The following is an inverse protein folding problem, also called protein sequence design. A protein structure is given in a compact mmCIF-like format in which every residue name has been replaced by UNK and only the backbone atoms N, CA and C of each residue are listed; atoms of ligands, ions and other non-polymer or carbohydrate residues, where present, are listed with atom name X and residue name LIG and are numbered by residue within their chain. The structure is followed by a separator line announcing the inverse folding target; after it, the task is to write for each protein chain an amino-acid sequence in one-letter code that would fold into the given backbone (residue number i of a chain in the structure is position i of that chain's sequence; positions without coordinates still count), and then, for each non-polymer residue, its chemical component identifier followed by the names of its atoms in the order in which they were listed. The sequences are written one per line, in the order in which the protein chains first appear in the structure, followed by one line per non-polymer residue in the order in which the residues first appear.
data_IF_987491611015
#
_entry.id   IF_987491611015
#
_cell.length_a   1.000
_cell.length_b   1.000
_cell.length_c   1.000
_cell.angle_alpha   90.00
_cell.angle_beta   90.00
_cell.angle_gamma   90.00
#
_symmetry.space_group_name_H-M   'P 1'
#
loop_
_entity.id
_entity.type
_entity.pdbx_description
1 polymer ?
#
# COMPACT_ATOMS: atom_id res chain seq x y z
N UNK A 1 -11.24 -28.83 0.29
CA UNK A 1 -10.88 -29.09 2.12
C UNK A 1 -9.52 -27.99 1.80
N UNK A 2 -9.18 -27.29 2.80
CA UNK A 2 -8.35 -27.22 3.42
C UNK A 2 -6.62 -27.32 3.11
N UNK A 3 -5.31 -26.72 2.71
CA UNK A 3 -4.40 -27.29 2.97
C UNK A 3 -4.26 -28.23 4.05
N UNK A 4 -4.02 -29.56 3.81
CA UNK A 4 -3.37 -29.99 5.37
C UNK A 4 -1.88 -30.59 5.05
N UNK A 5 -0.71 -30.26 5.53
CA UNK A 5 0.24 -30.62 5.57
C UNK A 5 0.67 -32.10 5.57
N UNK A 6 0.11 -32.55 6.70
CA UNK A 6 -0.11 -33.84 7.04
C UNK A 6 -0.31 -34.96 6.77
N UNK A 7 -1.18 -34.68 5.60
CA UNK A 7 -1.83 -35.88 4.11
C UNK A 7 -0.93 -35.93 2.58
N UNK A 8 -1.07 -36.63 2.04
CA UNK A 8 -1.58 -37.53 2.53
C UNK A 8 -0.70 -38.81 4.22
N UNK A 9 -1.02 -39.63 4.60
CA UNK A 9 -0.78 -40.07 5.94
C UNK A 9 0.47 -40.78 5.70
N UNK A 10 1.32 -40.66 6.59
CA UNK A 10 2.67 -41.44 6.37
C UNK A 10 2.30 -43.49 6.19
N UNK A 11 3.46 -43.71 5.41
CA UNK A 11 2.93 -44.91 4.53
C UNK A 11 1.85 -45.66 4.20
N UNK A 12 0.44 -44.36 3.95
CA UNK A 12 -0.68 -45.05 2.97
C UNK A 12 -0.71 -44.94 1.60
N UNK A 13 -0.81 -45.92 1.34
CA UNK A 13 -0.67 -46.29 0.06
C UNK A 13 -1.11 -44.35 -0.75
N UNK A 14 -0.46 -44.59 -2.31
CA UNK A 14 -0.42 -43.10 -2.72
C UNK A 14 -1.67 -43.00 -3.50
N UNK A 15 -2.41 -41.91 -3.02
CA UNK A 15 -3.69 -41.84 -3.98
C UNK A 15 -3.37 -40.47 -4.96
N UNK A 16 -3.87 -40.41 -5.77
CA UNK A 16 -3.84 -39.15 -7.36
C UNK A 16 -4.54 -38.32 -6.71
N UNK A 17 -6.16 -38.73 -5.78
CA UNK A 17 -7.12 -37.92 -5.67
C UNK A 17 -6.36 -37.22 -4.53
N UNK A 18 -6.09 -38.00 -3.40
CA UNK A 18 -5.48 -36.85 -2.38
C UNK A 18 -4.54 -35.98 -2.63
N UNK A 19 -3.91 -36.47 -3.58
CA UNK A 19 -2.52 -35.19 -4.10
C UNK A 19 -3.07 -34.56 -4.61
N UNK A 20 -4.11 -34.43 -5.83
CA UNK A 20 -4.46 -33.32 -6.56
C UNK A 20 -5.26 -32.12 -5.61
N UNK A 21 -6.39 -33.30 -4.74
CA UNK A 21 -6.78 -31.84 -3.69
C UNK A 21 -6.06 -31.36 -2.88
N UNK A 22 -4.67 -31.58 -2.22
CA UNK A 22 -3.69 -31.02 -1.46
C UNK A 22 -2.88 -29.65 -2.82
N UNK A 23 -3.18 -30.13 -3.53
CA UNK A 23 -2.23 -29.24 -4.78
C UNK A 23 -3.07 -28.18 -5.17
N UNK A 24 -4.38 -28.62 -5.28
CA UNK A 24 -5.25 -27.53 -5.69
C UNK A 24 -5.41 -26.47 -4.82
N UNK A 25 -5.59 -27.09 -3.51
CA UNK A 25 -5.61 -26.48 -2.20
C UNK A 25 -4.63 -25.25 -1.95
N UNK A 26 -3.09 -25.83 -1.86
CA UNK A 26 -2.42 -25.26 -1.53
C UNK A 26 -1.79 -24.08 -3.15
N UNK A 27 -2.57 -24.43 -3.91
CA UNK A 27 -2.38 -23.74 -5.14
C UNK A 27 -3.37 -22.21 -5.04
N UNK A 28 -4.85 -22.45 -4.30
CA UNK A 28 -5.89 -21.64 -3.91
C UNK A 28 -4.99 -20.39 -2.99
N UNK A 29 -4.44 -21.12 -1.85
CA UNK A 29 -3.86 -20.21 -0.62
C UNK A 29 -2.61 -19.48 -1.51
N UNK A 30 -1.80 -19.96 -2.22
CA UNK A 30 -1.16 -19.14 -2.68
C UNK A 30 -1.24 -17.73 -3.86
N UNK A 31 -2.66 -18.05 -4.54
CA UNK A 31 -2.89 -17.48 -4.97
C UNK A 31 -3.68 -16.41 -4.65
N UNK A 32 -4.07 -16.48 -3.43
CA UNK A 32 -5.04 -15.56 -2.20
C UNK A 32 -4.21 -14.59 -1.84
N UNK A 33 -2.54 -14.93 -1.44
CA UNK A 33 -1.58 -14.40 -0.96
C UNK A 33 -1.15 -13.05 -1.50
N UNK A 34 -1.14 -12.00 -0.21
CA UNK A 34 -0.83 -10.74 -0.94
C UNK A 34 0.16 -10.76 -1.65
N UNK A 35 0.64 -10.56 -2.70
CA UNK A 35 1.71 -10.27 -3.41
C UNK A 35 2.42 -8.50 -3.14
N UNK A 36 3.69 -8.20 -3.53
CA UNK A 36 4.63 -6.86 -3.03
C UNK A 36 4.16 -6.17 -3.89
N UNK A 37 3.49 -6.65 -5.32
CA UNK A 37 2.26 -5.06 -6.08
C UNK A 37 1.24 -5.20 -5.58
N UNK A 38 0.14 -6.28 -5.26
CA UNK A 38 -0.78 -5.42 -4.23
C UNK A 38 -0.34 -4.56 -2.99
N UNK A 39 0.54 -4.74 -2.46
CA UNK A 39 1.20 -4.10 -1.28
C UNK A 39 1.38 -2.46 -2.27
N UNK A 40 2.05 -2.57 -2.88
CA UNK A 40 2.60 -1.07 -3.36
C UNK A 40 1.33 -0.39 -4.06
N UNK A 41 0.37 -1.10 -4.83
CA UNK A 41 -1.20 -0.23 -4.48
C UNK A 41 -1.98 0.23 -3.89
N UNK A 42 -1.64 -0.83 -2.85
CA UNK A 42 -2.66 -0.17 -1.74
C UNK A 42 -1.87 0.50 -0.89
N UNK A 43 -0.39 0.57 -0.53
CA UNK A 43 0.56 1.98 -0.51
C UNK A 43 -0.10 2.93 -1.42
N UNK A 44 0.00 3.47 -2.64
CA UNK A 44 -0.41 4.67 -3.45
C UNK A 44 -2.02 4.51 -3.22
N UNK A 45 -2.49 3.77 -2.74
CA UNK A 45 -4.20 4.20 -2.94
C UNK A 45 -4.50 4.99 -1.55
N UNK A 46 -3.31 4.47 -0.38
CA UNK A 46 -4.02 4.62 0.76
C UNK A 46 -3.40 5.90 1.16
N UNK A 47 -2.13 6.09 0.82
CA UNK A 47 -1.00 6.68 1.50
C UNK A 47 -0.96 8.15 0.78
N UNK A 48 -0.76 9.36 1.17
CA UNK A 48 0.10 10.28 0.30
C UNK A 48 1.07 10.30 0.21
N UNK A 49 1.70 11.09 -1.45
CA UNK A 49 3.03 11.62 -1.91
C UNK A 49 3.86 12.06 -0.69
N UNK A 50 4.77 11.03 -0.39
CA UNK A 50 6.01 12.13 0.08
C UNK A 50 6.73 13.17 -0.53
N UNK A 51 6.52 14.68 0.22
CA UNK A 51 6.33 16.03 0.00
C UNK A 51 8.07 16.88 0.34
N UNK A 52 8.75 15.96 0.44
CA UNK A 52 10.35 16.17 0.32
C UNK A 52 10.38 17.63 -0.51
N UNK A 53 9.80 17.53 -1.45
CA UNK A 53 9.75 18.49 -2.72
C UNK A 53 9.69 19.96 -1.77
N UNK A 54 8.96 20.02 -1.63
CA UNK A 54 8.42 20.86 -0.95
C UNK A 54 8.72 21.82 0.22
N UNK A 55 8.82 22.59 -0.19
CA UNK A 55 10.50 23.55 0.96
C UNK A 55 9.75 24.57 2.19
N UNK A 56 10.24 24.76 3.16
CA UNK A 56 9.45 25.93 3.59
C UNK A 56 9.18 26.67 3.30
N UNK A 57 7.93 27.64 4.12
CA UNK A 57 7.40 28.86 3.92
C UNK A 57 8.43 29.95 4.87
N UNK A 58 9.63 30.32 4.16
CA UNK A 58 10.57 31.32 4.75
C UNK A 58 9.81 32.96 4.88
N UNK A 59 8.45 32.87 5.19
CA UNK A 59 7.67 34.22 5.60
C UNK A 59 7.95 35.18 7.31
N UNK A 60 8.06 36.12 7.29
CA UNK A 60 8.06 36.62 8.48
C UNK A 60 6.81 37.47 7.87
N UNK A 61 5.57 37.65 8.48
CA UNK A 61 4.22 37.58 8.82
C UNK A 61 4.40 39.36 9.37
N UNK A 62 3.62 40.07 9.17
CA UNK A 62 3.22 41.74 9.34
C UNK A 62 1.92 41.84 10.58
N UNK A 63 2.14 42.38 11.04
CA UNK A 63 0.68 43.08 12.47
C UNK A 63 0.18 43.67 11.97
N UNK A 64 -1.11 43.78 11.24
CA UNK A 64 -1.65 42.58 10.45
C UNK A 64 -1.21 42.13 9.26
N UNK A 65 -1.36 41.31 8.92
CA UNK A 65 -0.80 40.59 7.75
C UNK A 65 -1.13 41.02 6.31
N UNK A 66 -0.09 41.50 6.09
CA UNK A 66 -0.69 42.07 5.02
C UNK A 66 -1.26 41.04 3.50
N UNK A 67 -1.87 41.10 2.38
CA UNK A 67 -2.48 41.08 1.41
C UNK A 67 -1.71 39.69 0.76
N UNK A 68 -0.75 40.72 0.25
CA UNK A 68 0.35 39.36 0.03
C UNK A 68 1.11 38.06 -0.02
N UNK A 69 1.47 38.43 1.85
CA UNK A 69 1.68 37.45 2.99
C UNK A 69 0.70 36.58 3.01
N UNK A 70 -0.55 36.51 2.72
CA UNK A 70 -1.64 35.60 3.15
C UNK A 70 -1.43 35.11 1.69
N UNK A 71 -1.11 35.46 0.56
CA UNK A 71 -1.32 35.07 -0.97
C UNK A 71 -0.28 33.85 -0.98
N UNK A 72 1.18 34.52 0.05
CA UNK A 72 2.27 33.36 0.10
C UNK A 72 1.71 31.86 0.99
N UNK A 73 1.08 32.06 1.69
CA UNK A 73 0.21 31.21 2.98
C UNK A 73 -0.68 30.48 2.02
N UNK A 74 -1.10 30.84 0.74
CA UNK A 74 -2.25 29.98 -0.14
C UNK A 74 -1.48 29.17 -1.07
N UNK A 75 -0.34 30.20 -1.89
CA UNK A 75 0.39 29.45 -2.45
C UNK A 75 1.10 28.05 -2.13
N UNK A 76 1.70 28.60 -1.02
CA UNK A 76 2.54 27.34 -0.59
C UNK A 76 1.74 26.37 0.20
N UNK A 77 0.10 26.49 0.54
CA UNK A 77 -0.55 25.51 0.94
C UNK A 77 -0.94 24.52 -0.52
N UNK A 78 -1.50 25.35 -1.62
CA UNK A 78 -1.58 24.65 -2.58
C UNK A 78 -0.76 23.80 -3.62
N UNK A 79 0.62 23.82 -3.20
CA UNK A 79 2.04 23.08 -3.61
C UNK A 79 2.48 22.32 -2.64
N UNK A 80 1.79 22.50 -1.25
CA UNK A 80 1.89 20.92 -0.33
C UNK A 80 0.58 19.77 -1.11
N UNK A 81 -0.72 21.23 -1.21
CA UNK A 81 -1.96 19.94 -1.45
C UNK A 81 -1.64 19.10 -2.73
N UNK A 82 -0.86 19.89 -3.91
CA UNK A 82 -0.49 19.18 -5.35
C UNK A 82 0.54 18.33 -4.92
N UNK A 83 1.97 18.33 -3.97
CA UNK A 83 3.00 16.85 -3.57
C UNK A 83 2.05 16.33 -2.77
N UNK A 84 0.75 16.17 -2.08
CA UNK A 84 0.34 15.01 -1.38
C UNK A 84 -0.26 14.06 -2.17
N UNK A 85 -0.83 14.72 -3.69
CA UNK A 85 -1.38 14.35 -4.39
C UNK A 85 -0.32 12.88 -4.96
N UNK A 86 -0.78 11.91 -5.37
CA UNK A 86 -0.25 10.35 -5.81
C UNK A 86 -0.18 10.60 -7.43
#
# INVERSE_FOLDING_TARGET
MPFDPTKPANNSPISSAELRSQLTSLKAEIDDRVTGNNLIDYVGDNTPAPVGAVAPLALIASNPPTQTQLQQVIDKLNELIDGLKR
#
